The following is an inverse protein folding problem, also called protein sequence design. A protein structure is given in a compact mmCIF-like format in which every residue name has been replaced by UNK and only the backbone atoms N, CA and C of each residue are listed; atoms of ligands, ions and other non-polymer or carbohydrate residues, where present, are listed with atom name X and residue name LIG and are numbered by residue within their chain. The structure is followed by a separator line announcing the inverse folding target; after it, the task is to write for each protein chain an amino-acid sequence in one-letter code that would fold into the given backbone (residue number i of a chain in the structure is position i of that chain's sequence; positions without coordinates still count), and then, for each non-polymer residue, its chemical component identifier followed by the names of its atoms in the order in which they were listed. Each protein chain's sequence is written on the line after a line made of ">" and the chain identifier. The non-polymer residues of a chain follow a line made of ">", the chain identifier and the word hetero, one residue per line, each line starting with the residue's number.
data_IF_015521320540
#
_entry.id   IF_015521320540
#
_cell.length_a   1.000
_cell.length_b   1.000
_cell.length_c   1.000
_cell.angle_alpha   90.00
_cell.angle_beta   90.00
_cell.angle_gamma   90.00
#
_symmetry.space_group_name_H-M   'P 1'
#
loop_
_entity.id
_entity.type
_entity.pdbx_description
1 polymer ?
#
# COMPACT_ATOMS: atom_id res chain seq x y z
N UNK A 1 -24.44 33.14 -5.18
CA UNK A 1 -24.82 33.01 -6.80
C UNK A 1 -23.95 31.86 -7.14
N UNK A 2 -22.50 31.79 -6.75
CA UNK A 2 -21.47 31.66 -7.24
C UNK A 2 -21.75 29.49 -6.21
N UNK A 3 -22.23 29.39 -5.44
CA UNK A 3 -22.44 27.84 -4.84
C UNK A 3 -23.51 27.14 -5.73
N UNK A 4 -24.02 28.03 -6.45
CA UNK A 4 -25.38 26.95 -7.47
C UNK A 4 -24.58 26.59 -8.88
N UNK A 5 -23.95 26.97 -9.11
CA UNK A 5 -23.14 27.49 -10.41
C UNK A 5 -22.16 26.19 -10.23
N UNK A 6 -21.25 25.58 -8.99
CA UNK A 6 -20.28 24.46 -9.09
C UNK A 6 -21.60 22.98 -8.61
N UNK A 7 -22.72 23.28 -7.96
CA UNK A 7 -23.52 22.01 -7.82
C UNK A 7 -24.15 21.83 -9.32
N UNK A 8 -24.38 22.50 -10.10
CA UNK A 8 -25.19 22.40 -11.97
C UNK A 8 -24.24 21.57 -12.42
N UNK A 9 -22.60 21.82 -12.51
CA UNK A 9 -21.90 21.41 -13.10
C UNK A 9 -21.12 19.94 -13.06
N UNK A 10 -21.54 19.31 -11.41
CA UNK A 10 -21.26 18.08 -10.80
C UNK A 10 -22.69 17.37 -11.55
N UNK A 11 -23.64 17.88 -11.46
CA UNK A 11 -24.64 16.79 -11.84
C UNK A 11 -25.12 16.42 -13.12
N UNK A 12 -24.25 17.88 -14.67
CA UNK A 12 -24.49 17.48 -15.53
C UNK A 12 -23.59 16.35 -16.13
N UNK A 13 -22.46 16.35 -15.22
CA UNK A 13 -21.31 15.20 -15.05
C UNK A 13 -21.71 14.08 -14.93
N UNK A 14 -22.68 13.83 -13.73
CA UNK A 14 -23.23 12.51 -13.22
C UNK A 14 -24.43 12.22 -14.69
N UNK A 15 -25.01 13.03 -14.73
CA UNK A 15 -26.04 12.92 -15.79
C UNK A 15 -25.98 12.71 -17.34
N UNK A 16 -24.60 13.16 -17.70
CA UNK A 16 -23.75 12.55 -18.87
C UNK A 16 -23.34 11.14 -18.65
N UNK A 17 -22.76 10.64 -17.73
CA UNK A 17 -22.08 9.42 -17.59
C UNK A 17 -23.38 8.24 -17.19
N UNK A 18 -23.89 8.66 -16.63
CA UNK A 18 -25.83 8.33 -16.68
C UNK A 18 -26.21 7.69 -17.62
N UNK A 19 -26.35 8.73 -18.80
CA UNK A 19 -26.95 8.67 -19.88
C UNK A 19 -26.00 7.37 -21.22
N UNK A 20 -25.01 7.88 -21.22
CA UNK A 20 -23.68 6.82 -21.73
C UNK A 20 -23.66 5.53 -21.39
N UNK A 21 -23.99 5.24 -20.22
CA UNK A 21 -24.31 3.82 -19.73
C UNK A 21 -25.94 3.37 -20.70
N UNK A 22 -26.72 3.93 -20.85
CA UNK A 22 -28.42 3.65 -21.21
C UNK A 22 -27.90 3.37 -22.46
N UNK A 23 -27.49 4.10 -23.73
CA UNK A 23 -26.79 4.18 -24.67
C UNK A 23 -26.04 3.00 -25.50
N UNK A 24 -25.27 3.00 -24.99
CA UNK A 24 -24.23 1.75 -24.74
C UNK A 24 -24.42 0.33 -24.62
N UNK A 25 -25.64 0.20 -24.26
CA UNK A 25 -26.66 -1.18 -24.50
C UNK A 25 -27.52 -1.21 -25.58
N UNK A 26 -27.73 -0.33 -26.56
CA UNK A 26 -28.57 -0.48 -27.51
C UNK A 26 -27.50 -0.61 -29.26
N UNK A 27 -26.33 -0.40 -28.68
CA UNK A 27 -25.71 -0.32 -29.67
C UNK A 27 -25.22 -1.44 -30.33
N UNK A 28 -25.01 -2.24 -31.66
CA UNK A 28 -24.40 -3.40 -32.48
C UNK A 28 -23.28 -3.77 -32.31
N UNK A 29 -22.89 -4.75 -31.27
CA UNK A 29 -21.74 -4.94 -31.12
C UNK A 29 -20.71 -5.01 -32.67
N UNK A 30 -19.66 -4.37 -32.47
CA UNK A 30 -18.82 -3.86 -33.35
C UNK A 30 -17.74 -5.29 -33.82
N UNK A 31 -17.05 -5.38 -34.60
CA UNK A 31 -16.17 -6.70 -35.45
C UNK A 31 -15.37 -6.64 -34.67
N UNK A 32 -14.73 -8.00 -34.33
CA UNK A 32 -12.78 -7.20 -34.06
C UNK A 32 -12.39 -6.57 -34.29
N UNK A 33 -11.43 -5.40 -34.15
CA UNK A 33 -10.44 -4.68 -35.33
C UNK A 33 -9.12 -5.10 -35.22
N UNK A 34 -8.27 -6.21 -35.97
CA UNK A 34 -7.17 -6.66 -36.20
C UNK A 34 -6.34 -5.76 -37.21
N UNK A 35 -6.38 -4.52 -36.97
CA UNK A 35 -5.48 -3.58 -38.04
C UNK A 35 -4.22 -3.53 -37.20
N UNK A 36 -3.46 -3.34 -38.37
CA UNK A 36 -2.28 -3.43 -37.31
C UNK A 36 -2.00 -1.67 -37.26
N UNK A 37 -1.51 -2.03 -35.80
CA UNK A 37 -0.92 -0.46 -34.92
C UNK A 37 0.07 -0.21 -35.24
N UNK A 38 0.30 1.29 -36.12
CA UNK A 38 1.03 1.82 -36.22
C UNK A 38 1.97 2.63 -34.35
N UNK A 39 2.31 1.78 -33.40
CA UNK A 39 2.60 2.46 -32.16
C UNK A 39 4.04 2.43 -32.14
N UNK A 40 4.76 3.36 -31.90
CA UNK A 40 6.42 3.32 -31.79
C UNK A 40 6.77 3.57 -30.37
N UNK A 41 6.06 3.45 -29.59
CA UNK A 41 6.69 3.31 -28.02
C UNK A 41 6.14 2.31 -27.80
N UNK A 42 7.08 1.46 -26.08
CA UNK A 42 7.16 0.32 -26.03
C UNK A 42 5.76 -0.17 -24.62
N UNK A 43 5.57 -1.00 -24.13
CA UNK A 43 4.68 -1.20 -23.81
C UNK A 43 4.60 -0.65 -21.84
N UNK A 44 5.92 -0.41 -21.42
CA UNK A 44 5.82 0.05 -20.35
C UNK A 44 7.15 1.29 -20.02
N UNK A 45 7.53 2.39 -19.72
CA UNK A 45 8.22 3.03 -19.27
C UNK A 45 9.76 2.64 -19.56
N UNK A 46 10.82 3.17 -20.54
CA UNK A 46 11.94 2.92 -20.78
C UNK A 46 13.07 2.60 -19.55
N UNK A 47 13.09 3.71 -18.68
CA UNK A 47 13.69 3.89 -17.53
C UNK A 47 13.06 3.29 -16.17
N UNK A 48 12.53 1.98 -16.36
CA UNK A 48 12.11 1.23 -15.15
C UNK A 48 13.09 0.48 -14.64
N UNK A 49 13.70 0.94 -13.56
CA UNK A 49 14.96 0.61 -12.86
C UNK A 49 14.56 -0.61 -11.82
N UNK A 50 13.36 -0.07 -11.42
CA UNK A 50 12.59 -1.21 -10.19
C UNK A 50 11.19 -1.12 -10.02
N UNK A 51 10.47 -2.10 -11.06
CA UNK A 51 9.46 -2.13 -11.00
C UNK A 51 8.78 -2.56 -10.08
N UNK A 52 7.43 -2.00 -9.70
CA UNK A 52 6.06 -2.10 -9.13
C UNK A 52 5.05 -2.62 -9.77
N UNK A 53 4.26 -3.66 -9.22
CA UNK A 53 3.18 -4.31 -9.32
C UNK A 53 2.20 -3.84 -8.55
N UNK A 54 1.14 -3.00 -8.55
CA UNK A 54 0.23 -2.54 -7.48
C UNK A 54 -1.11 -3.16 -8.01
N UNK A 55 -2.00 -4.11 -7.64
CA UNK A 55 -3.15 -4.64 -7.69
C UNK A 55 -3.95 -3.96 -7.83
N UNK A 56 -4.59 -2.81 -8.12
CA UNK A 56 -5.38 -1.55 -8.67
C UNK A 56 -6.84 -2.05 -8.84
N UNK A 57 -7.30 -3.24 -9.29
CA UNK A 57 -7.96 -3.96 -9.34
C UNK A 57 -8.23 -5.37 -9.00
N UNK A 58 -8.96 -5.66 -8.20
CA UNK A 58 -8.92 -7.51 -7.38
C UNK A 58 -9.73 -8.09 -8.03
N UNK A 59 -9.38 -8.99 -8.94
CA UNK A 59 -10.41 -9.77 -9.21
C UNK A 59 -12.19 -9.71 -9.05
N UNK A 60 -12.38 -8.53 -9.68
CA UNK A 60 -13.54 -7.77 -10.87
C UNK A 60 -13.80 -8.19 -11.97
N UNK A 61 -15.19 -8.44 -12.20
CA UNK A 61 -15.51 -8.90 -13.77
C UNK A 61 -15.25 -7.70 -14.25
N UNK A 62 -15.15 -6.23 -14.42
CA UNK A 62 -15.15 -5.28 -15.06
C UNK A 62 -14.34 -4.61 -14.53
N UNK A 63 -14.03 -3.24 -15.33
CA UNK A 63 -13.09 -2.06 -15.38
C UNK A 63 -13.00 -1.30 -16.56
N UNK A 64 -13.03 -0.21 -16.02
CA UNK A 64 -12.97 1.51 -16.81
C UNK A 64 -11.47 1.49 -17.24
N UNK A 65 -11.01 2.08 -18.39
CA UNK A 65 -9.69 2.77 -18.72
C UNK A 65 -9.72 3.75 -19.63
N UNK A 66 -8.94 4.76 -19.47
CA UNK A 66 -8.64 5.70 -20.70
C UNK A 66 -7.30 6.05 -20.69
N UNK A 67 -6.73 6.73 -21.72
CA UNK A 67 -5.28 7.20 -21.53
C UNK A 67 -5.34 8.69 -21.95
N UNK A 68 -4.01 9.15 -21.32
CA UNK A 68 -3.89 10.52 -21.20
C UNK A 68 -3.46 11.40 -22.53
N UNK A 69 -2.75 10.49 -23.22
CA UNK A 69 -2.65 10.68 -24.62
C UNK A 69 -2.89 9.16 -25.33
N UNK A 70 -2.31 9.24 -26.79
CA UNK A 70 -2.78 8.38 -27.21
C UNK A 70 -2.05 6.80 -26.86
N UNK A 71 -2.37 5.69 -26.89
CA UNK A 71 -2.15 4.86 -26.82
C UNK A 71 -2.37 3.34 -27.05
N UNK A 72 -1.94 2.33 -26.45
CA UNK A 72 -2.50 1.00 -27.05
C UNK A 72 -2.22 -0.45 -26.03
N UNK A 73 -2.97 -1.55 -26.73
CA UNK A 73 -2.89 -2.63 -25.90
C UNK A 73 -2.15 -3.38 -26.39
N UNK A 74 -0.99 -3.95 -25.59
CA UNK A 74 -0.01 -4.86 -26.18
C UNK A 74 -0.16 -6.21 -25.51
N UNK A 75 0.26 -7.10 -26.87
CA UNK A 75 0.74 -8.36 -26.13
C UNK A 75 2.15 -8.82 -26.28
N UNK A 76 2.67 -9.19 -24.81
CA UNK A 76 4.13 -8.75 -24.85
C UNK A 76 4.90 -7.37 -25.26
N UNK A 77 5.53 -7.50 -26.28
CA UNK A 77 5.55 -5.66 -27.27
C UNK A 77 4.77 -5.68 -28.41
N UNK A 78 4.14 -6.23 -29.04
CA UNK A 78 3.49 -6.26 -30.17
C UNK A 78 1.95 -5.37 -29.71
N UNK A 79 1.70 -4.23 -30.40
CA UNK A 79 0.30 -3.35 -30.10
C UNK A 79 -0.74 -3.84 -31.09
N UNK A 80 -1.59 -4.76 -30.31
CA UNK A 80 -2.95 -5.30 -31.01
C UNK A 80 -4.01 -4.07 -30.92
N UNK A 81 -4.44 -2.99 -29.93
CA UNK A 81 -5.49 -2.22 -30.45
C UNK A 81 -5.00 -0.64 -29.82
N UNK A 82 -5.54 0.00 -30.70
CA UNK A 82 -5.37 1.51 -30.47
C UNK A 82 -6.05 2.20 -29.14
N UNK A 83 -5.48 3.14 -28.69
CA UNK A 83 -6.62 3.60 -27.64
C UNK A 83 -6.60 5.35 -28.00
N UNK A 84 -7.09 5.89 -28.07
CA UNK A 84 -7.42 7.11 -28.51
C UNK A 84 -7.87 8.18 -27.43
N UNK A 85 -6.41 9.37 -27.07
CA UNK A 85 -6.94 10.37 -26.21
C UNK A 85 -8.95 10.49 -25.90
N UNK A 86 -9.50 11.14 -24.89
CA UNK A 86 -10.34 11.55 -24.85
C UNK A 86 -11.32 10.35 -24.74
N UNK A 87 -11.11 8.88 -25.34
CA UNK A 87 -12.16 7.92 -24.89
C UNK A 87 -11.92 7.10 -23.72
N UNK A 88 -13.20 6.50 -23.62
CA UNK A 88 -13.28 5.40 -22.47
C UNK A 88 -13.32 4.46 -22.86
N UNK A 89 -12.94 3.08 -22.59
CA UNK A 89 -13.12 1.96 -22.84
C UNK A 89 -13.15 0.80 -21.83
N UNK A 90 -13.87 -0.17 -21.44
CA UNK A 90 -14.37 -1.10 -20.85
C UNK A 90 -13.38 -2.73 -20.89
N UNK A 91 -13.01 -2.64 -19.94
CA UNK A 91 -12.39 -4.27 -19.89
C UNK A 91 -13.64 -4.85 -18.99
N UNK A 92 -14.10 -5.88 -19.78
CA UNK A 92 -14.65 -7.55 -19.02
C UNK A 92 -15.39 -8.28 -20.11
N UNK A 93 -15.24 -9.48 -19.61
CA UNK A 93 -15.66 -10.77 -20.57
C UNK A 93 -14.37 -11.57 -21.63
N UNK A 94 -12.95 -10.76 -21.20
CA UNK A 94 -11.96 -11.56 -21.62
C UNK A 94 -11.71 -10.53 -22.78
N UNK A 95 -12.04 -9.17 -22.77
CA UNK A 95 -12.10 -8.17 -23.97
C UNK A 95 -11.64 -6.72 -23.71
N UNK A 96 -11.47 -5.58 -24.71
CA UNK A 96 -11.43 -4.37 -24.00
C UNK A 96 -12.34 -4.12 -25.01
N UNK A 97 -12.98 -2.86 -24.77
CA UNK A 97 -14.49 -2.48 -26.01
C UNK A 97 -13.99 -1.07 -25.82
N UNK A 98 -14.05 0.13 -26.78
CA UNK A 98 -14.36 1.15 -26.77
C UNK A 98 -16.07 1.31 -26.33
N UNK A 99 -16.30 2.29 -25.79
CA UNK A 99 -17.59 2.61 -25.42
C UNK A 99 -18.35 3.66 -26.42
N UNK A 100 -17.53 4.29 -26.78
CA UNK A 100 -17.83 5.38 -28.25
C UNK A 100 -18.37 4.61 -29.61
N UNK A 101 -17.77 3.75 -29.85
CA UNK A 101 -18.00 2.93 -31.18
C UNK A 101 -18.48 1.27 -30.76
N UNK A 102 -18.07 0.71 -30.09
CA UNK A 102 -18.43 -0.48 -29.98
C UNK A 102 -17.40 -1.56 -29.79
N UNK A 103 -16.19 -0.66 -31.15
CA UNK A 103 -14.77 -1.24 -31.21
C UNK A 103 -14.04 -2.29 -30.20
N UNK A 104 -14.02 -3.52 -30.63
CA UNK A 104 -13.21 -4.29 -29.05
C UNK A 104 -12.13 -4.83 -29.92
N UNK A 105 -11.27 -5.85 -28.90
CA UNK A 105 -9.79 -6.34 -29.03
C UNK A 105 -10.16 -7.89 -27.77
N UNK A 106 -10.30 -8.57 -28.10
CA UNK A 106 -9.56 -9.79 -27.25
C UNK A 106 -8.89 -9.94 -26.72
N UNK A 107 -8.73 -10.24 -25.32
CA UNK A 107 -7.23 -10.44 -24.52
C UNK A 107 -7.15 -11.95 -24.35
N UNK A 108 -6.24 -12.19 -24.61
CA UNK A 108 -5.52 -13.63 -24.28
C UNK A 108 -5.97 -14.12 -22.68
N UNK A 109 -6.03 -14.91 -22.52
CA UNK A 109 -6.24 -15.21 -21.33
C UNK A 109 -5.02 -16.12 -20.68
N UNK A 110 -3.73 -16.98 -21.57
CA UNK A 110 -2.34 -17.37 -21.21
C UNK A 110 -1.42 -16.27 -20.84
N UNK A 111 -2.25 -15.00 -21.65
CA UNK A 111 -0.80 -13.70 -21.47
C UNK A 111 -1.10 -12.13 -21.00
N UNK A 112 -0.06 -12.15 -20.56
CA UNK A 112 -0.84 -10.36 -20.06
C UNK A 112 -0.81 -9.76 -20.84
N UNK A 113 -2.04 -8.97 -20.93
CA UNK A 113 -2.24 -7.64 -22.00
C UNK A 113 -1.74 -6.63 -21.18
N UNK A 114 -1.08 -5.72 -21.56
CA UNK A 114 -0.75 -4.55 -21.37
C UNK A 114 -1.16 -3.19 -22.32
N UNK A 115 -1.45 -2.02 -21.16
CA UNK A 115 -2.19 -0.85 -21.62
C UNK A 115 -1.12 0.21 -21.28
N UNK A 116 -0.57 0.39 -22.57
CA UNK A 116 0.09 1.82 -22.11
C UNK A 116 -0.35 3.54 -22.97
N UNK A 117 0.27 4.50 -22.53
CA UNK A 117 0.05 5.63 -23.36
C UNK A 117 1.48 6.17 -23.60
N UNK A 118 1.43 7.26 -24.75
CA UNK A 118 2.78 7.47 -25.15
C UNK A 118 3.23 8.21 -23.74
N UNK A 119 3.11 8.99 -22.79
CA UNK A 119 3.14 9.53 -22.00
C UNK A 119 2.78 8.91 -20.31
N UNK A 120 3.17 7.77 -20.60
CA UNK A 120 3.02 6.51 -19.75
C UNK A 120 2.02 7.43 -18.41
N UNK A 121 0.71 7.70 -18.56
CA UNK A 121 -0.46 8.05 -17.64
C UNK A 121 -1.96 7.30 -18.37
N UNK A 122 -2.53 6.21 -17.39
CA UNK A 122 -3.37 5.78 -17.57
C UNK A 122 -4.34 5.88 -16.74
N UNK A 123 -5.59 6.08 -16.87
CA UNK A 123 -6.78 6.43 -16.17
C UNK A 123 -7.66 4.82 -15.83
N UNK A 124 -7.96 4.31 -14.79
CA UNK A 124 -8.85 3.44 -14.52
C UNK A 124 -9.48 3.68 -12.93
N UNK A 125 -10.80 3.27 -13.30
CA UNK A 125 -12.21 3.47 -12.65
C UNK A 125 -12.41 4.60 -11.85
N UNK A 126 -11.63 5.25 -11.41
CA UNK A 126 -11.88 6.92 -10.81
C UNK A 126 -10.50 7.52 -10.89
N UNK A 127 -9.75 7.26 -11.12
CA UNK A 127 -7.82 7.82 -10.26
C UNK A 127 -7.11 7.93 -11.78
N UNK A 128 -6.18 8.58 -11.87
CA UNK A 128 -5.22 8.53 -12.90
C UNK A 128 -3.79 7.95 -11.73
N UNK A 129 -2.91 7.47 -13.13
CA UNK A 129 -2.22 6.08 -12.56
C UNK A 129 -0.34 6.77 -13.39
N UNK A 130 0.34 6.75 -12.88
CA UNK A 130 1.75 6.85 -13.21
C UNK A 130 1.79 5.53 -13.67
N UNK A 131 2.67 5.21 -15.11
CA UNK A 131 3.07 3.88 -15.43
C UNK A 131 2.36 3.80 -16.81
N UNK A 132 2.19 1.82 -16.54
CA UNK A 132 1.00 1.46 -17.52
C UNK A 132 0.12 0.29 -16.77
N UNK A 133 -0.69 -0.10 -17.50
CA UNK A 133 -1.70 -1.09 -16.78
C UNK A 133 -1.46 -2.33 -17.12
N UNK A 134 -1.33 -3.96 -16.52
CA UNK A 134 -1.28 -4.93 -16.58
C UNK A 134 -2.66 -5.74 -16.29
N UNK A 135 -3.24 -6.54 -17.42
CA UNK A 135 -4.66 -7.37 -16.81
C UNK A 135 -4.53 -8.73 -16.80
N UNK A 136 -4.51 -9.38 -15.84
CA UNK A 136 -4.57 -10.90 -15.63
C UNK A 136 -6.02 -11.26 -15.80
N UNK A 137 -6.24 -12.36 -16.63
CA UNK A 137 -7.21 -12.74 -16.43
C UNK A 137 -8.05 -14.23 -15.55
N UNK A 138 -8.95 -14.01 -15.25
CA UNK A 138 -9.22 -15.48 -14.54
C UNK A 138 -10.75 -15.66 -14.92
N UNK A 139 -11.03 -16.79 -14.33
CA UNK A 139 -12.63 -16.88 -14.98
C UNK A 139 -13.90 -16.19 -14.16
N UNK A 140 -14.47 -15.70 -15.31
CA UNK A 140 -15.35 -14.67 -14.99
C UNK A 140 -14.58 -13.09 -14.20
N UNK A 141 -13.46 -13.31 -13.98
CA UNK A 141 -12.83 -11.95 -13.54
C UNK A 141 -11.56 -11.49 -14.14
N UNK A 142 -10.80 -10.48 -13.68
CA UNK A 142 -9.62 -9.81 -14.21
C UNK A 142 -9.30 -9.12 -12.94
N UNK A 143 -7.75 -9.22 -12.42
CA UNK A 143 -7.13 -8.24 -12.25
C UNK A 143 -6.20 -7.10 -13.13
N UNK A 144 -6.51 -5.80 -12.83
CA UNK A 144 -5.71 -4.93 -13.12
C UNK A 144 -4.56 -4.17 -12.34
N UNK A 145 -3.52 -4.28 -12.68
CA UNK A 145 -1.99 -4.14 -12.10
C UNK A 145 -1.72 -3.10 -12.81
N UNK A 146 -1.36 -1.74 -11.99
CA UNK A 146 -0.53 -0.75 -12.31
C UNK A 146 0.99 -0.77 -12.31
N UNK A 147 1.79 -1.10 -12.97
CA UNK A 147 3.34 -1.04 -13.32
C UNK A 147 4.40 0.41 -13.25
N UNK A 148 4.83 0.48 -12.64
CA UNK A 148 5.33 1.86 -12.78
C UNK A 148 6.77 1.65 -11.82
N UNK A 149 8.34 2.14 -12.29
CA UNK A 149 8.93 2.23 -11.22
C UNK A 149 8.80 3.13 -9.84
N UNK A 150 9.59 2.32 -8.97
CA UNK A 150 9.64 2.90 -7.21
C UNK A 150 9.31 4.35 -7.17
N UNK A 151 10.22 4.86 -7.97
CA UNK A 151 10.42 6.25 -7.33
C UNK A 151 8.86 6.99 -7.79
N UNK A 152 8.66 6.56 -8.74
CA UNK A 152 6.83 6.78 -9.37
C UNK A 152 5.93 6.43 -8.56
N UNK A 153 5.76 5.73 -7.71
CA UNK A 153 5.41 5.06 -6.65
C UNK A 153 4.92 5.76 -5.94
N UNK A 154 6.16 5.96 -5.29
CA UNK A 154 6.57 6.99 -3.79
C UNK A 154 5.86 8.46 -4.11
N UNK A 155 5.68 8.88 -5.46
CA UNK A 155 5.19 10.42 -5.36
C UNK A 155 3.55 9.84 -4.88
N UNK A 156 3.35 8.75 -5.53
CA UNK A 156 1.54 8.60 -4.65
C UNK A 156 1.54 8.31 -3.39
N UNK A 157 2.58 7.57 -2.83
CA UNK A 157 2.54 6.88 -1.11
C UNK A 157 2.63 7.76 -0.46
N UNK A 158 3.68 8.56 -0.45
CA UNK A 158 4.38 9.50 0.50
C UNK A 158 3.09 10.72 0.73
N UNK A 159 2.20 11.54 -0.13
CA UNK A 159 1.49 11.87 -0.10
C UNK A 159 -0.13 11.25 0.26
N UNK A 160 0.07 9.86 0.67
CA UNK A 160 -1.45 9.34 0.78
C UNK A 160 -1.28 8.78 2.31
N UNK A 161 0.18 8.77 2.69
CA UNK A 161 0.05 8.51 3.84
C UNK A 161 0.63 9.26 4.98
N UNK A 162 1.11 10.35 4.71
CA UNK A 162 1.71 11.65 5.49
C UNK A 162 0.83 12.69 5.11
N UNK A 163 0.53 14.17 5.25
CA UNK A 163 -0.29 15.47 5.01
C UNK A 163 1.11 16.04 3.94
N UNK A 164 0.65 16.09 3.18
CA UNK A 164 2.38 17.22 2.52
C UNK A 164 2.46 18.93 2.93
N UNK A 165 1.70 18.94 4.10
CA UNK A 165 1.86 20.27 5.35
C UNK A 165 2.79 19.97 5.98
N UNK A 166 2.81 18.83 6.38
CA UNK A 166 3.85 18.37 7.06
C UNK A 166 5.52 18.77 6.99
N UNK A 167 6.74 18.92 8.00
CA UNK A 167 8.17 19.03 7.59
C UNK A 167 9.10 18.04 6.47
N UNK A 168 9.47 18.80 5.66
CA UNK A 168 10.11 17.96 4.65
C UNK A 168 10.47 17.03 5.07
N UNK A 169 11.67 17.34 6.50
CA UNK A 169 12.42 16.05 6.61
C UNK A 169 11.46 14.97 7.30
N UNK A 170 10.73 14.93 7.70
CA UNK A 170 9.62 14.08 8.07
C UNK A 170 9.14 13.20 6.48
N UNK A 171 8.70 14.13 5.74
CA UNK A 171 8.39 13.49 4.55
C UNK A 171 9.55 12.71 3.67
N UNK A 172 10.95 13.28 3.78
CA UNK A 172 11.71 12.44 3.27
C UNK A 172 12.24 11.21 4.31
N UNK A 173 12.20 10.88 5.57
CA UNK A 173 11.99 9.67 6.35
C UNK A 173 10.87 8.96 5.88
N UNK A 174 9.29 9.62 5.53
CA UNK A 174 8.47 8.78 4.80
C UNK A 174 9.15 7.70 3.62
N UNK A 175 9.59 8.54 2.87
CA UNK A 175 9.94 8.42 1.66
C UNK A 175 11.05 7.48 1.32
N UNK A 176 12.39 7.18 2.50
CA UNK A 176 13.27 6.40 2.65
C UNK A 176 12.22 5.16 3.10
N UNK A 177 11.65 5.21 4.39
CA UNK A 177 10.81 3.86 4.71
C UNK A 177 9.94 2.99 4.20
N UNK A 178 9.12 4.28 3.15
CA UNK A 178 8.25 3.25 2.09
C UNK A 178 8.74 2.79 1.07
N UNK A 179 10.10 3.02 0.44
CA UNK A 179 10.75 2.74 -0.14
C UNK A 179 10.89 1.25 -0.27
N UNK A 180 11.94 1.46 1.06
CA UNK A 180 12.10 0.43 1.79
C UNK A 180 11.35 -1.15 2.41
N UNK A 181 9.79 -1.02 2.81
CA UNK A 181 9.02 -1.30 2.10
C UNK A 181 8.60 -1.76 1.03
N UNK A 182 8.52 -1.11 0.22
CA UNK A 182 8.08 -1.48 -1.21
C UNK A 182 9.37 -2.42 -1.57
N UNK A 183 10.52 -1.97 -1.77
CA UNK A 183 11.77 -2.98 -2.10
C UNK A 183 12.07 -4.24 -1.72
N UNK A 184 11.73 -4.54 -0.27
CA UNK A 184 11.71 -5.55 0.06
C UNK A 184 10.59 -6.76 -0.01
N UNK A 185 9.55 -6.09 -0.53
CA UNK A 185 8.16 -6.97 -1.54
C UNK A 185 8.80 -7.44 -2.86
N UNK A 186 9.58 -6.37 -3.94
CA UNK A 186 10.11 -7.25 -4.87
C UNK A 186 10.86 -8.53 -5.01
N UNK A 187 10.64 -9.00 -6.26
CA UNK A 187 11.40 -10.44 -6.38
C UNK A 187 11.15 -11.44 -5.69
N UNK A 188 9.95 -11.59 -5.49
CA UNK A 188 9.60 -13.04 -4.65
C UNK A 188 8.88 -13.02 -3.18
N UNK A 189 9.62 -11.04 -2.30
CA UNK A 189 9.62 -10.98 -1.35
C UNK A 189 7.59 -10.52 -0.71
N UNK A 190 6.93 -10.77 -1.88
CA UNK A 190 5.34 -10.23 -2.03
C UNK A 190 4.58 -11.18 -1.77
N UNK A 191 4.01 -11.37 -0.66
CA UNK A 191 2.89 -12.29 0.04
C UNK A 191 1.43 -12.81 -1.47
N UNK A 192 1.35 -11.78 -2.30
CA UNK A 192 0.53 -11.73 -3.48
C UNK A 192 0.84 -11.85 -4.67
N UNK A 193 2.29 -12.16 -4.71
CA UNK A 193 2.84 -12.55 -6.06
C UNK A 193 2.67 -13.55 -6.43
N UNK A 194 2.75 -15.02 -5.82
CA UNK A 194 2.40 -15.84 -6.31
C UNK A 194 1.34 -16.07 -6.69
N UNK A 195 -0.08 -15.88 -6.12
CA UNK A 195 -1.37 -16.28 -6.41
C UNK A 195 -2.17 -15.00 -7.09
N UNK A 196 -1.39 -13.69 -7.04
CA UNK A 196 -2.50 -12.55 -7.56
C UNK A 196 -1.55 -12.10 -8.63
N UNK A 197 -0.09 -12.25 -8.68
CA UNK A 197 0.82 -12.06 -9.64
C UNK A 197 0.71 -10.10 -9.40
N UNK A 198 0.69 -9.63 -8.53
CA UNK A 198 1.72 -7.94 -8.44
C UNK A 198 2.26 -8.18 -6.60
N UNK A 199 2.82 -7.26 -6.90
CA UNK A 199 3.51 -7.33 -5.47
C UNK A 199 3.09 -6.58 -4.47
N UNK A 200 2.37 -5.48 -4.37
CA UNK A 200 1.54 -4.62 -3.29
C UNK A 200 -0.01 -4.34 -3.64
N UNK A 201 -0.91 -3.92 -2.75
CA UNK A 201 -1.94 -3.51 -3.24
C UNK A 201 -1.95 -2.03 -2.46
N UNK A 202 -3.14 -0.98 -3.03
CA UNK A 202 -2.95 0.29 -2.35
C UNK A 202 -4.02 0.82 -1.58
N UNK A 203 -3.79 -0.27 -0.52
CA UNK A 203 -4.37 -0.23 0.43
C UNK A 203 -4.31 -0.43 1.80
N UNK A 204 -4.27 -0.54 3.19
CA UNK A 204 -3.79 -0.31 4.27
C UNK A 204 -3.18 -1.94 5.21
N UNK A 205 -3.07 -2.75 3.84
CA UNK A 205 -2.87 -3.90 3.61
C UNK A 205 -1.57 -4.03 3.44
N UNK A 206 -0.80 -3.05 2.66
CA UNK A 206 0.79 -2.72 2.50
C UNK A 206 0.81 -1.10 2.63
N UNK A 207 0.40 -0.52 1.49
CA UNK A 207 0.56 1.06 1.71
C UNK A 207 -0.96 1.84 1.10
N UNK A 208 -0.95 3.13 1.57
CA UNK A 208 -2.12 4.12 0.73
C UNK A 208 -1.42 4.45 -0.45
N UNK A 209 -1.77 3.48 -1.52
CA UNK A 209 -1.22 4.41 -2.86
C UNK A 209 -2.44 4.97 -3.44
N UNK A 210 -3.21 6.59 -3.81
CA UNK A 210 -4.19 7.03 -4.42
C UNK A 210 -4.19 7.35 -5.99
N UNK A 211 -2.80 7.21 -6.30
CA UNK A 211 -2.30 7.83 -7.64
C UNK A 211 -1.95 8.83 -7.87
N UNK A 212 -2.00 9.55 -9.10
CA UNK A 212 -1.41 10.75 -9.29
C UNK A 212 -2.26 12.18 -8.80
N UNK A 213 -3.53 12.11 -8.63
CA UNK A 213 -4.01 13.18 -7.81
C UNK A 213 -3.98 13.25 -6.37
N UNK A 214 -2.85 12.46 -5.77
CA UNK A 214 -2.53 12.45 -4.39
C UNK A 214 -1.42 13.38 -4.71
N UNK A 215 -0.59 13.62 -5.72
CA UNK A 215 0.74 14.25 -5.31
C UNK A 215 1.02 15.55 -5.31
N UNK A 216 1.77 16.16 -4.52
CA UNK A 216 2.19 17.74 -4.45
C UNK A 216 3.90 17.74 -4.86
N UNK A 217 3.97 19.13 -5.44
CA UNK A 217 5.63 19.53 -5.60
C UNK A 217 6.46 19.05 -4.07
N UNK A 218 5.84 19.60 -2.92
CA UNK A 218 6.95 19.25 -2.11
C UNK A 218 6.99 17.65 -1.59
N UNK A 219 5.88 16.99 -1.99
CA UNK A 219 6.39 15.49 -1.36
C UNK A 219 6.93 14.84 -2.76
N UNK A 220 6.81 14.83 -3.87
CA UNK A 220 7.80 14.56 -4.72
C UNK A 220 9.05 15.45 -4.92
N UNK A 221 9.61 16.07 -4.06
CA UNK A 221 10.69 17.01 -3.98
C UNK A 221 11.08 15.76 -2.57
N UNK A 222 10.68 15.38 -1.79
CA UNK A 222 10.39 14.43 -0.43
C UNK A 222 11.35 12.99 -1.24
N UNK A 223 10.76 12.49 -2.34
CA UNK A 223 10.96 11.55 -2.48
C UNK A 223 12.13 11.36 -3.90
N UNK A 224 12.60 12.51 -4.39
CA UNK A 224 13.82 12.92 -5.12
C UNK A 224 14.76 13.12 -4.49
N UNK A 225 15.05 13.85 -2.88
CA UNK A 225 15.73 13.87 -2.11
C UNK A 225 16.14 13.24 -1.73
N UNK A 226 15.68 11.53 -1.47
CA UNK A 226 15.64 10.73 -0.85
C UNK A 226 16.07 9.76 -1.96
N UNK A 227 16.08 9.95 -3.54
CA UNK A 227 16.21 8.72 -4.49
C UNK A 227 17.11 7.57 -4.24
N UNK A 228 16.53 6.77 -4.05
CA UNK A 228 17.78 5.54 -4.76
C UNK A 228 17.86 4.94 -3.02
N UNK A 229 17.62 6.03 -1.83
CA UNK A 229 18.04 5.36 -0.40
C UNK A 229 16.94 4.20 0.26
N UNK A 230 17.22 3.52 1.01
CA UNK A 230 16.67 2.09 1.58
C UNK A 230 17.57 1.71 3.03
N UNK A 231 16.52 1.02 3.78
CA UNK A 231 16.78 0.77 4.94
C UNK A 231 17.42 -0.78 5.04
N UNK A 232 19.18 -0.44 5.36
CA UNK A 232 19.92 -2.28 5.05
C UNK A 232 20.02 -2.60 6.80
N UNK A 233 20.07 -3.34 6.80
CA UNK A 233 20.70 -4.06 8.37
C UNK A 233 21.15 -5.38 8.07
N UNK A 234 22.27 -5.58 8.47
CA UNK A 234 23.58 -6.76 8.02
C UNK A 234 23.70 -6.83 6.94
N UNK A 235 23.85 -5.58 5.85
CA UNK A 235 23.46 -6.01 4.53
C UNK A 235 22.09 -6.59 3.79
N UNK A 236 20.76 -6.48 4.80
CA UNK A 236 19.55 -6.79 4.33
C UNK A 236 18.64 -5.95 4.10
N UNK A 237 18.29 -5.86 3.00
CA UNK A 237 17.06 -5.01 3.27
C UNK A 237 16.15 -4.87 4.61
N UNK A 238 15.97 -3.75 5.08
CA UNK A 238 15.05 -3.94 6.61
C UNK A 238 13.70 -3.49 6.08
N UNK A 239 12.94 -3.64 6.22
CA UNK A 239 11.38 -3.41 5.62
C UNK A 239 10.85 -2.14 6.86
N UNK A 240 10.97 -1.11 5.55
CA UNK A 240 10.66 -0.03 6.43
C UNK A 240 9.24 0.25 7.29
N UNK A 241 8.81 -0.53 7.94
CA UNK A 241 7.25 0.19 8.60
C UNK A 241 7.32 1.08 9.44
N UNK A 242 6.08 1.55 9.12
CA UNK A 242 5.22 3.32 9.62
C UNK A 242 4.13 3.23 10.08
N UNK A 243 3.37 3.65 11.30
CA UNK A 243 2.49 4.17 11.79
C UNK A 243 2.27 5.28 12.10
N UNK A 244 0.59 5.83 12.33
CA UNK A 244 0.73 7.85 12.54
C UNK A 244 1.41 7.60 13.72
N UNK A 245 1.31 6.44 14.72
CA UNK A 245 2.26 6.45 16.09
C UNK A 245 2.29 5.29 16.47
N UNK A 246 3.87 5.22 17.10
CA UNK A 246 4.25 3.64 17.30
C UNK A 246 4.45 4.25 19.49
N UNK A 247 4.01 4.66 19.77
CA UNK A 247 3.98 4.95 21.61
C UNK A 247 4.90 5.39 21.69
N UNK A 248 5.24 6.76 21.54
CA UNK A 248 6.28 8.03 21.26
C UNK A 248 7.09 8.14 22.44
N UNK A 249 8.43 8.01 22.63
CA UNK A 249 9.36 8.68 23.56
C UNK A 249 8.82 10.05 23.80
N UNK A 250 8.27 10.90 23.50
CA UNK A 250 7.52 12.20 23.44
C UNK A 250 6.82 12.52 24.88
N UNK A 251 7.52 12.97 26.32
CA UNK A 251 6.69 12.69 27.47
C UNK A 251 5.28 13.38 28.11
N UNK A 252 4.93 14.42 26.55
CA UNK A 252 3.47 15.08 26.29
C UNK A 252 2.54 14.69 25.78
N UNK A 253 3.07 13.39 24.98
CA UNK A 253 2.02 12.96 24.16
C UNK A 253 0.78 12.07 24.79
N UNK A 254 0.27 12.53 25.87
CA UNK A 254 -1.35 12.07 26.50
C UNK A 254 -1.41 10.81 26.85
N UNK A 255 -0.46 10.71 27.53
CA UNK A 255 -0.59 9.28 29.08
C UNK A 255 -2.47 9.14 29.33
N UNK A 256 -2.45 7.90 29.33
CA UNK A 256 -3.89 7.29 29.15
C UNK A 256 -3.86 6.26 30.28
N UNK A 257 -4.84 6.23 30.71
CA UNK A 257 -5.22 4.82 31.43
C UNK A 257 -6.04 3.99 31.33
N UNK A 258 -5.87 2.86 31.34
CA UNK A 258 -6.92 1.51 30.90
C UNK A 258 -6.94 0.42 32.78
N UNK A 259 -8.03 0.76 33.48
CA UNK A 259 -8.24 -0.22 34.14
C UNK A 259 -8.76 -1.63 33.63
N UNK A 260 -8.46 -2.73 33.50
CA UNK A 260 -8.25 -4.03 33.31
C UNK A 260 -8.60 -4.74 34.41
N UNK A 261 -10.19 -5.43 34.52
CA UNK A 261 -10.60 -5.89 35.44
C UNK A 261 -9.93 -7.54 35.86
N UNK A 262 -9.27 -7.92 36.75
CA UNK A 262 -8.58 -9.15 37.48
C UNK A 262 -8.83 -10.19 36.62
N UNK A 263 -10.03 -10.45 36.64
CA UNK A 263 -11.08 -11.99 36.03
C UNK A 263 -10.89 -11.71 34.46
N UNK A 264 -10.52 -10.99 33.22
CA UNK A 264 -10.13 -10.30 32.07
C UNK A 264 -8.72 -10.49 31.82
N UNK A 265 -7.83 -10.68 32.49
CA UNK A 265 -6.40 -10.15 32.31
C UNK A 265 -5.87 -11.64 32.73
N UNK A 266 -7.04 -12.50 33.54
CA UNK A 266 -7.17 -14.06 33.86
C UNK A 266 -7.02 -15.26 32.34
N UNK A 267 -7.95 -14.34 32.07
CA UNK A 267 -8.59 -14.94 31.07
C UNK A 267 -7.71 -14.64 29.60
N UNK A 268 -7.54 -13.43 29.40
CA UNK A 268 -6.58 -13.18 28.38
C UNK A 268 -5.33 -13.93 28.78
N UNK A 269 -4.33 -13.77 29.61
CA UNK A 269 -3.45 -14.13 29.79
C UNK A 269 -2.89 -15.82 30.25
N UNK A 270 -4.11 -16.31 30.16
CA UNK A 270 -4.25 -18.01 31.07
C UNK A 270 -3.51 -17.84 32.29
N UNK A 271 -3.76 -16.72 33.06
CA UNK A 271 -2.57 -17.08 34.73
C UNK A 271 -3.32 -16.45 35.00
N UNK A 272 -3.84 -17.12 36.12
CA UNK A 272 -5.02 -17.58 37.04
C UNK A 272 -4.53 -16.79 38.60
N UNK A 273 -5.56 -16.18 39.17
CA UNK A 273 -5.03 -15.45 41.08
C UNK A 273 -3.80 -14.38 40.66
N UNK A 274 -3.83 -13.64 39.56
CA UNK A 274 -2.59 -12.72 39.13
C UNK A 274 -2.60 -11.76 40.71
N UNK A 275 -1.43 -11.63 41.00
CA UNK A 275 -0.71 -11.20 42.24
C UNK A 275 0.55 -9.76 41.64
N UNK A 276 0.66 -9.74 40.33
CA UNK A 276 1.85 -9.14 40.01
C UNK A 276 1.50 -8.99 38.57
N UNK A 277 1.55 -7.84 38.19
CA UNK A 277 2.19 -7.38 36.85
C UNK A 277 3.38 -6.62 36.53
N UNK A 278 4.47 -6.79 35.87
CA UNK A 278 5.40 -6.19 35.60
C UNK A 278 6.13 -5.46 34.08
N UNK A 279 6.00 -4.62 33.94
CA UNK A 279 7.37 -4.22 32.22
C UNK A 279 8.02 -4.59 33.07
N UNK A 280 9.03 -5.45 31.98
CA UNK A 280 10.53 -5.46 32.56
C UNK A 280 11.36 -5.03 31.67
N UNK A 281 10.83 -4.47 30.40
CA UNK A 281 11.80 -4.32 29.40
C UNK A 281 11.16 -3.16 28.09
N UNK A 282 12.20 -2.01 27.67
CA UNK A 282 11.35 -1.39 26.27
C UNK A 282 12.43 -1.53 25.67
N UNK A 283 11.98 -1.40 24.22
CA UNK A 283 12.76 -1.13 22.91
C UNK A 283 12.89 0.14 23.45
N UNK A 284 13.56 0.72 22.50
CA UNK A 284 14.43 2.47 21.75
C UNK A 284 13.26 3.08 21.87
N UNK A 285 12.20 2.86 21.47
CA UNK A 285 10.87 3.77 21.22
C UNK A 285 9.90 3.89 22.43
N UNK A 286 10.58 2.72 23.42
CA UNK A 286 9.85 2.89 24.51
C UNK A 286 8.12 1.97 24.66
N UNK A 287 8.42 1.48 23.62
CA UNK A 287 7.62 0.15 23.87
C UNK A 287 7.73 -0.78 24.86
N UNK A 288 6.70 -1.38 25.31
CA UNK A 288 7.48 -2.55 26.53
C UNK A 288 7.62 -3.55 25.07
N UNK A 289 8.39 -4.45 25.50
CA UNK A 289 8.81 -5.59 25.02
C UNK A 289 8.48 -6.78 25.60
N UNK A 290 8.74 -7.09 27.03
CA UNK A 290 8.12 -7.82 27.62
C UNK A 290 7.79 -7.57 29.06
N UNK A 291 6.71 -8.16 29.47
CA UNK A 291 5.65 -8.03 30.45
C UNK A 291 5.42 -9.18 31.40
N UNK A 292 6.22 -9.58 32.41
CA UNK A 292 6.03 -10.23 33.17
C UNK A 292 4.37 -10.06 34.26
N UNK A 293 3.82 -11.35 34.15
CA UNK A 293 2.48 -11.46 34.65
C UNK A 293 2.35 -12.77 35.83
N UNK A 294 2.58 -12.22 36.99
CA UNK A 294 2.97 -13.16 37.86
C UNK A 294 1.07 -13.69 38.72
N UNK A 295 0.76 -14.79 38.36
CA UNK A 295 0.05 -15.49 39.45
C UNK A 295 0.31 -16.47 40.82
N UNK A 296 -0.31 -16.85 41.70
CA UNK A 296 -0.17 -17.55 42.63
C UNK A 296 0.70 -19.18 42.08
N UNK A 297 0.12 -19.56 41.61
CA UNK A 297 0.85 -20.82 40.79
C UNK A 297 1.98 -20.35 39.74
N UNK A 298 1.40 -19.61 38.78
CA UNK A 298 1.81 -19.36 37.42
C UNK A 298 2.76 -18.19 37.05
N UNK A 299 3.76 -18.14 36.91
CA UNK A 299 4.05 -16.80 35.73
C UNK A 299 4.19 -17.41 34.32
N UNK A 300 3.61 -15.77 33.59
CA UNK A 300 3.95 -15.85 31.84
C UNK A 300 4.29 -15.02 31.46
N UNK A 301 5.59 -14.79 31.08
CA UNK A 301 6.14 -13.39 30.38
C UNK A 301 5.18 -13.39 28.79
N UNK A 302 5.22 -12.18 28.32
CA UNK A 302 3.84 -11.83 27.35
C UNK A 302 4.67 -10.65 26.67
N UNK A 303 4.83 -10.46 25.36
CA UNK A 303 5.51 -9.09 24.42
C UNK A 303 4.37 -8.22 24.91
N UNK A 304 4.90 -7.05 25.16
CA UNK A 304 4.08 -5.99 25.07
C UNK A 304 3.17 -5.59 23.89
N UNK A 305 3.43 -5.81 22.68
CA UNK A 305 2.82 -5.27 21.25
C UNK A 305 1.19 -6.70 21.74
N UNK A 306 1.85 -7.88 22.08
CA UNK A 306 0.67 -8.94 22.07
C UNK A 306 -0.25 -8.27 22.89
N UNK A 307 0.04 -8.21 23.79
CA UNK A 307 -0.72 -7.89 25.70
C UNK A 307 -1.84 -6.70 25.07
N UNK A 308 -1.01 -5.52 24.50
CA UNK A 308 -1.38 -4.06 24.16
C UNK A 308 -2.71 -4.98 22.98
N UNK A 309 -2.95 -5.80 22.25
CA UNK A 309 -3.40 -5.85 21.15
C UNK A 309 -4.99 -6.73 21.61
N UNK A 310 -3.95 -8.10 22.81
CA UNK A 310 -5.14 -8.27 23.30
C UNK A 310 -6.21 -7.59 24.02
N UNK A 311 -5.73 -6.38 24.89
CA UNK A 311 -6.38 -5.69 25.51
C UNK A 311 -6.91 -4.27 25.09
N UNK A 312 -6.84 -4.54 23.63
CA UNK A 312 -7.17 -3.52 22.90
C UNK A 312 -6.92 -2.06 22.81
N UNK A 313 -5.36 -1.72 23.66
CA UNK A 313 -4.78 -0.76 23.36
C UNK A 313 -4.45 -0.61 21.81
N UNK A 314 -4.11 0.30 21.84
CA UNK A 314 -3.54 1.36 20.23
C UNK A 314 -2.55 1.35 20.35
N UNK A 315 -1.65 0.77 21.37
CA UNK A 315 -0.03 1.30 21.42
C UNK A 315 0.60 0.31 22.36
N UNK A 316 1.63 -0.09 22.08
CA UNK A 316 2.62 -1.39 23.05
C UNK A 316 3.34 -0.01 24.33
N UNK A 317 3.14 1.12 23.88
CA UNK A 317 4.01 2.18 24.58
C UNK A 317 3.69 1.91 26.75
N UNK A 318 3.24 0.91 26.73
CA UNK A 318 3.14 1.07 28.23
C UNK A 318 3.98 1.21 28.94
N UNK A 319 3.72 2.13 30.07
CA UNK A 319 5.14 2.58 30.91
C UNK A 319 5.14 2.08 32.45
N UNK A 320 4.17 1.36 32.49
CA UNK A 320 3.48 1.26 34.04
C UNK A 320 2.09 0.43 34.21
N UNK A 321 2.13 -0.65 35.47
CA UNK A 321 1.00 -1.43 35.50
C UNK A 321 0.62 -1.53 37.16
N UNK A 322 -0.35 -0.66 37.35
CA UNK A 322 -0.63 -0.99 38.89
C UNK A 322 -2.10 -1.58 39.44
N UNK A 323 -1.90 -2.39 40.30
CA UNK A 323 -3.04 -3.37 41.12
C UNK A 323 -3.80 -1.95 41.36
N UNK A 324 -5.05 -2.03 41.40
CA UNK A 324 -6.21 -1.32 41.83
C UNK A 324 -6.91 -1.68 42.15
N UNK A 325 -7.66 -2.23 43.44
CA UNK A 325 -8.29 -3.13 43.72
C UNK A 325 -8.79 -4.28 43.15
N UNK A 326 -9.96 -4.24 42.31
CA UNK A 326 -10.06 -5.51 41.41
C UNK A 326 -9.18 -5.58 39.86
N UNK A 327 -8.91 -4.43 39.36
CA UNK A 327 -8.20 -4.27 38.25
C UNK A 327 -6.84 -3.91 38.24
N UNK A 328 -6.14 -4.18 37.58
CA UNK A 328 -4.83 -3.79 37.00
C UNK A 328 -5.18 -2.61 36.11
N UNK A 329 -4.72 -1.25 36.30
CA UNK A 329 -4.52 -0.34 35.61
C UNK A 329 -3.33 0.12 34.94
N UNK A 330 -3.36 -0.15 33.45
CA UNK A 330 -2.69 0.04 32.39
C UNK A 330 -1.85 1.43 32.72
N UNK A 331 -0.33 2.38 32.85
CA UNK A 331 -0.71 3.47 32.18
C UNK A 331 0.18 3.54 31.08
N UNK A 332 -0.34 4.24 29.75
CA UNK A 332 0.57 3.94 28.59
C UNK A 332 0.08 5.12 27.97
N UNK A 333 1.46 5.38 26.74
CA UNK A 333 1.24 6.64 25.90
C UNK A 333 0.18 6.18 24.84
N UNK A 334 -0.45 7.42 24.18
CA UNK A 334 -1.64 7.00 23.04
C UNK A 334 -1.84 8.01 22.34
N UNK A 335 -2.50 8.18 21.32
CA UNK A 335 -2.77 7.00 20.80
C UNK A 335 -1.57 6.64 19.90
N UNK A 336 -1.17 5.20 19.91
CA UNK A 336 -0.27 5.03 19.28
C UNK A 336 -0.87 2.81 18.24
N UNK A 337 -0.78 2.47 17.14
CA UNK A 337 -1.31 1.51 16.52
C UNK A 337 -0.32 0.03 16.64
N UNK A 338 0.84 0.61 16.12
CA UNK A 338 2.41 -0.30 16.34
C UNK A 338 3.41 0.13 17.36
N UNK A 339 3.89 -1.01 17.86
CA UNK A 339 5.00 -1.17 18.07
C UNK A 339 6.49 -1.17 17.35
N UNK A 340 6.36 -1.52 15.67
CA UNK A 340 7.75 -1.08 15.07
C UNK A 340 7.41 0.03 13.93
N UNK A 341 8.67 0.58 13.66
CA UNK A 341 9.15 1.62 12.90
C UNK A 341 8.85 2.67 13.42
N UNK A 342 8.65 3.51 11.94
CA UNK A 342 8.79 5.57 12.05
C UNK A 342 7.19 5.14 12.36
N UNK A 343 6.97 6.42 13.44
CA UNK A 343 6.11 6.99 13.96
C UNK A 343 5.65 8.28 12.86
N UNK A 344 4.69 8.38 12.47
CA UNK A 344 4.69 9.58 11.61
C UNK A 344 4.44 10.84 12.15
N UNK A 345 3.75 10.89 13.31
CA UNK A 345 3.58 12.17 14.14
C UNK A 345 4.82 12.23 14.76
N UNK A 346 5.78 11.54 15.28
CA UNK A 346 7.00 11.71 16.01
C UNK A 346 8.13 11.75 15.10
N UNK A 347 7.92 11.39 13.64
CA UNK A 347 9.12 12.15 12.46
C UNK A 347 8.48 13.51 12.29
N UNK A 348 7.36 14.33 12.22
CA UNK A 348 6.91 15.37 12.31
C UNK A 348 7.43 16.05 13.55
N UNK A 349 7.48 15.63 14.21
CA UNK A 349 7.52 16.36 15.73
C UNK A 349 9.11 16.61 15.99
N UNK A 350 10.23 15.77 15.10
CA UNK A 350 11.45 15.41 15.52
C UNK A 350 12.13 16.50 14.66
N UNK A 351 11.21 16.64 13.01
CA UNK A 351 11.49 17.31 12.29
C UNK A 351 11.47 18.96 12.78
N UNK A 352 10.39 19.12 13.12
CA UNK A 352 10.53 20.48 13.62
C UNK A 352 11.21 20.70 15.23
N UNK A 353 11.58 20.04 15.34
CA UNK A 353 13.06 20.32 16.31
C UNK A 353 14.37 20.28 15.77
N UNK A 354 14.64 20.14 14.48
CA UNK A 354 15.71 20.59 13.69
C UNK A 354 16.33 19.16 13.23
N UNK A 355 15.64 18.00 13.32
CA UNK A 355 16.41 16.84 13.35
C UNK A 355 15.93 16.85 11.63
N UNK A 356 17.08 16.28 10.71
CA UNK A 356 17.66 15.88 9.35
C UNK A 356 16.27 14.12 9.44
N UNK A 357 16.21 13.81 7.94
CA UNK A 357 15.66 12.36 8.09
C UNK A 357 16.45 11.67 8.59
N UNK A 358 18.15 11.25 8.06
CA UNK A 358 18.84 10.14 8.66
C UNK A 358 18.73 10.04 10.30
N UNK A 359 18.92 11.43 10.94
CA UNK A 359 18.34 11.07 11.95
C UNK A 359 16.99 10.91 12.82
N UNK A 360 16.18 10.93 12.13
CA UNK A 360 15.17 10.40 12.32
C UNK A 360 14.48 9.35 12.00
N UNK A 361 15.26 9.00 10.70
CA UNK A 361 15.40 7.42 10.80
C UNK A 361 16.39 6.28 11.56
N UNK A 362 17.54 7.18 11.85
CA UNK A 362 18.02 6.10 13.17
C UNK A 362 17.16 5.98 14.10
N UNK A 363 16.54 7.22 14.65
CA UNK A 363 15.68 6.97 16.04
C UNK A 363 14.88 5.69 16.25
N UNK A 364 14.20 5.75 14.90
CA UNK A 364 12.88 4.54 14.72
C UNK A 364 13.76 3.20 14.32
N UNK A 365 14.59 3.12 13.83
CA UNK A 365 14.71 1.57 13.16
C UNK A 365 16.09 1.55 13.66
N UNK A 366 17.23 2.08 14.73
CA UNK A 366 18.25 1.50 15.20
C UNK A 366 17.63 0.17 16.06
N UNK A 367 18.88 -0.70 15.72
CA UNK A 367 18.68 -1.74 16.61
C UNK A 367 20.22 -1.39 17.53
N UNK A 368 20.17 -2.38 19.05
CA UNK A 368 21.31 -2.34 20.38
C UNK A 368 22.52 -2.43 19.25
N UNK A 369 22.67 -2.82 18.25
CA UNK A 369 24.21 -3.46 17.71
C UNK A 369 24.59 -2.76 16.85
N UNK A 370 23.41 -1.35 16.77
CA UNK A 370 23.74 -0.73 15.50
C UNK A 370 24.62 -0.38 14.47
N UNK A 371 23.41 -1.64 13.54
CA UNK A 371 23.94 -2.43 12.64
C UNK A 371 23.17 -2.10 11.08
N UNK A 372 21.92 -1.25 11.42
CA UNK A 372 21.42 -0.41 10.58
C UNK A 372 22.31 0.69 9.58
N UNK A 373 22.02 0.25 8.48
CA UNK A 373 22.88 1.20 7.65
C UNK A 373 21.69 2.04 6.53
N UNK A 374 22.35 3.53 5.91
CA UNK A 374 21.38 4.00 4.65
C UNK A 374 22.26 3.91 3.79
N UNK A 375 21.53 2.66 2.68
CA UNK A 375 22.46 2.77 1.48
C UNK A 375 21.67 2.90 0.43
N UNK A 376 22.35 2.88 -0.85
CA UNK A 376 21.05 2.30 -1.91
C UNK A 376 20.74 1.44 -2.52
N UNK A 377 19.89 1.05 -2.98
CA UNK A 377 19.39 -0.02 -3.81
C UNK A 377 20.34 -0.32 -4.92
N UNK A 378 20.39 -1.62 -4.42
CA UNK A 378 21.64 -2.66 -5.62
C UNK A 378 21.02 -2.47 -7.10
N UNK A 379 21.77 -2.09 -8.04
CA UNK A 379 21.48 -1.77 -9.48
C UNK A 379 21.48 -3.20 -10.11
N UNK A 380 20.35 -3.09 -10.94
CA UNK A 380 19.52 -4.00 -11.25
C UNK A 380 18.52 -4.93 -11.17
N UNK A 381 17.55 -4.39 -11.03
CA UNK A 381 16.31 -5.92 -11.19
C UNK A 381 15.82 -5.78 -12.25
N UNK A 382 16.27 -6.25 -13.32
CA UNK A 382 15.20 -6.61 -14.90
C UNK A 382 13.33 -6.74 -14.62
N UNK A 383 12.71 -6.57 -15.39
CA UNK A 383 11.67 -6.86 -15.61
C UNK A 383 11.27 -8.47 -15.99
N UNK A 384 11.71 -9.52 -15.40
CA UNK A 384 11.32 -10.83 -15.76
C UNK A 384 9.88 -11.07 -16.23
N UNK A 385 9.44 -11.08 -17.59
CA UNK A 385 8.67 -11.93 -17.58
C UNK A 385 7.99 -13.05 -16.83
N UNK A 386 7.36 -12.35 -16.12
CA UNK A 386 6.74 -13.28 -15.07
C UNK A 386 5.12 -13.60 -15.77
N UNK A 387 5.35 -15.76 -15.98
CA UNK A 387 4.56 -16.33 -16.07
C UNK A 387 3.28 -16.42 -15.28
N UNK A 388 1.71 -15.86 -16.05
CA UNK A 388 0.67 -15.77 -15.29
C UNK A 388 0.36 -17.02 -13.95
N UNK A 389 -0.13 -16.66 -13.04
CA UNK A 389 -0.13 -17.60 -11.96
C UNK A 389 -0.75 -18.95 -12.09
N UNK A 390 -0.23 -20.06 -12.02
CA UNK A 390 -0.82 -21.42 -12.75
C UNK A 390 -2.12 -21.62 -12.17
N UNK A 391 -3.46 -21.73 -13.23
CA UNK A 391 -4.46 -22.16 -12.14
C UNK A 391 -4.40 -22.82 -11.01
N UNK A 392 -5.45 -22.07 -9.87
CA UNK A 392 -5.44 -23.55 -8.52
C UNK A 392 -6.02 -24.08 -9.16
N UNK A 393 -5.75 -25.58 -9.07
CA UNK A 393 -6.23 -26.89 -9.16
C UNK A 393 -7.95 -26.96 -8.51
N UNK A 394 -8.69 -27.63 -8.71
CA UNK A 394 -9.98 -27.69 -8.48
C UNK A 394 -9.91 -28.49 -7.44
N UNK A 395 -9.53 -28.19 -5.80
CA UNK A 395 -10.07 -29.18 -4.72
C UNK A 395 -10.88 -30.41 -5.07
N UNK A 396 -10.26 -31.67 -5.25
CA UNK A 396 -11.31 -32.71 -5.45
C UNK A 396 -11.38 -32.92 -4.54
N UNK A 397 -12.54 -32.39 -4.01
CA UNK A 397 -13.54 -32.70 -2.56
C UNK A 397 -14.58 -32.35 -2.78
N UNK A 398 -15.46 -32.88 -3.70
CA UNK A 398 -17.05 -32.86 -3.24
C UNK A 398 -17.36 -33.47 -4.22
N UNK A 399 -17.48 -35.05 -4.16
CA UNK A 399 -18.23 -35.91 -5.03
C UNK A 399 -17.84 -37.02 -4.32
N UNK A 400 -18.85 -37.33 -3.06
CA UNK A 400 -19.43 -38.53 -2.11
C UNK A 400 -20.57 -38.06 -1.55
N UNK A 401 -21.92 -38.31 -1.83
CA UNK A 401 -22.88 -38.57 -1.42
C UNK A 401 -24.10 -37.64 -1.99
#
# INVERSE_FOLDING_TARGET
>A
MLRWLLLAGLLSCVVVLLALDAEAAKRPVAAPSNVATKVNFPPYPPYMLYPVRVGIVQRQSSARIAVWSDGAVFIDFTPIFELKKGLVYQIADGRITEYATGRFCNLPVDKRARIASRDFQVWCNSRWWRGSLEIIQFPGKMTVINLLDIENYLMGVVPSEMPASWNIEALKAQAVAARSYAYAHLDGGSKWLRNEGYDLVPDVRDQAYKGRAAETAKTNMAVAQTQGVILKDSGRVKPGFYRAWVGDFFENLNMRKKPVPNKQLEQITGVPNIVGVTVRSWDANANATDIQIMGKKKTREVYGVKLASMLGLQTAGILDVKGEGESWVFTYRGPGNGARGLSQHGANMLADRGWNWQQILQQYYQDPDGRLRLEYMDKYHTVKATKPPEPVAKDKTDETE
#
